data_IF_842094043389
#
_entry.id   IF_842094043389
#
_cell.length_a   1.000
_cell.length_b   1.000
_cell.length_c   1.000
_cell.angle_alpha   90.00
_cell.angle_beta   90.00
_cell.angle_gamma   90.00
#
_symmetry.space_group_name_H-M   'P 1'
#
loop_
_entity.id
_entity.type
_entity.pdbx_description
1 polymer ?
#
# COMPACT_ATOMS: atom_id res chain seq x y z
N UNK A 1 -35.17 72.64 -25.91
CA UNK A 1 -34.99 71.75 -24.73
C UNK A 1 -34.19 70.66 -25.07
N UNK A 2 -33.06 70.60 -24.84
CA UNK A 2 -32.08 69.42 -24.06
C UNK A 2 -32.72 68.38 -23.99
N UNK A 3 -31.46 67.61 -25.31
CA UNK A 3 -30.30 66.98 -24.54
C UNK A 3 -30.25 65.56 -24.28
N UNK A 4 -30.07 64.71 -24.68
CA UNK A 4 -28.94 63.33 -24.34
C UNK A 4 -28.68 62.55 -25.57
N UNK A 5 -27.87 62.36 -26.19
CA UNK A 5 -26.99 61.18 -27.00
C UNK A 5 -26.81 60.53 -25.77
N UNK A 6 -26.88 59.42 -25.83
CA UNK A 6 -26.27 58.22 -24.73
C UNK A 6 -24.65 57.52 -25.39
N UNK A 7 -23.91 58.58 -25.08
CA UNK A 7 -22.76 57.71 -25.57
C UNK A 7 -22.55 56.12 -25.09
N UNK A 8 -22.35 55.62 -25.34
CA UNK A 8 -21.63 54.18 -24.83
C UNK A 8 -20.62 54.06 -24.88
N UNK A 9 -19.97 54.17 -23.96
CA UNK A 9 -18.50 53.82 -24.11
C UNK A 9 -18.14 52.50 -23.74
N UNK A 10 -17.85 51.66 -24.86
CA UNK A 10 -17.38 50.50 -24.85
C UNK A 10 -15.92 50.41 -24.07
N UNK A 11 -15.91 49.72 -22.90
CA UNK A 11 -14.61 50.18 -22.17
C UNK A 11 -14.30 48.55 -22.74
N UNK A 12 -12.88 49.06 -23.79
CA UNK A 12 -12.73 47.40 -23.80
C UNK A 12 -11.26 47.35 -22.88
N UNK A 13 -11.73 46.27 -21.77
CA UNK A 13 -11.16 45.67 -20.67
C UNK A 13 -9.78 45.13 -21.38
N UNK A 14 -8.56 46.24 -21.56
CA UNK A 14 -6.94 45.13 -21.68
C UNK A 14 -7.27 44.49 -20.64
N UNK A 15 -7.41 43.25 -21.45
CA UNK A 15 -6.73 41.98 -20.56
C UNK A 15 -4.88 42.50 -20.63
N UNK A 16 -4.36 42.66 -19.25
CA UNK A 16 -2.64 42.73 -19.17
C UNK A 16 -2.39 41.55 -18.78
N UNK A 17 -2.13 40.63 -20.32
CA UNK A 17 -1.64 39.49 -20.45
C UNK A 17 0.05 39.97 -20.41
N UNK A 18 0.84 39.65 -19.42
CA UNK A 18 2.29 39.67 -19.07
C UNK A 18 2.86 39.40 -20.45
N UNK A 19 3.15 40.15 -21.47
CA UNK A 19 3.83 39.83 -22.94
C UNK A 19 5.21 39.55 -22.18
N UNK A 20 5.07 38.09 -22.71
CA UNK A 20 6.33 37.50 -21.89
C UNK A 20 7.38 37.49 -22.78
N UNK A 21 8.78 38.29 -22.00
CA UNK A 21 9.61 39.15 -22.94
C UNK A 21 10.68 38.09 -22.75
N UNK A 22 10.77 37.17 -24.04
CA UNK A 22 11.40 36.26 -24.63
C UNK A 22 12.99 37.08 -25.01
N UNK A 23 13.66 36.44 -24.68
CA UNK A 23 15.27 37.00 -25.64
C UNK A 23 16.20 36.07 -25.82
N UNK A 24 16.83 36.00 -27.07
CA UNK A 24 17.45 35.10 -27.48
C UNK A 24 17.19 33.85 -27.95
N UNK A 25 15.60 33.58 -27.78
CA UNK A 25 14.87 31.89 -28.04
C UNK A 25 14.95 31.99 -30.22
N UNK A 26 14.99 33.40 -30.55
CA UNK A 26 15.17 33.64 -32.39
C UNK A 26 16.77 34.16 -32.37
N UNK A 27 17.61 32.75 -32.44
CA UNK A 27 19.20 32.59 -32.37
C UNK A 27 19.60 31.50 -33.97
N UNK A 28 20.40 31.41 -34.44
CA UNK A 28 20.87 30.66 -34.95
C UNK A 28 21.55 29.22 -34.22
N UNK A 29 20.87 28.25 -34.83
CA UNK A 29 21.64 27.40 -34.15
C UNK A 29 20.38 26.73 -33.23
N UNK A 30 19.62 27.51 -32.58
CA UNK A 30 18.57 26.67 -31.54
C UNK A 30 17.96 26.22 -32.68
N UNK A 31 16.87 24.71 -32.53
CA UNK A 31 15.97 24.54 -32.85
C UNK A 31 14.76 24.19 -32.25
N UNK A 32 14.71 23.80 -31.11
CA UNK A 32 13.57 23.83 -30.39
C UNK A 32 14.09 24.56 -28.46
N UNK A 33 13.07 24.55 -27.82
CA UNK A 33 12.98 24.75 -26.67
C UNK A 33 11.64 24.85 -26.05
N UNK A 34 11.72 23.98 -24.60
CA UNK A 34 10.15 23.90 -24.22
C UNK A 34 10.82 24.10 -22.77
N UNK A 35 9.86 24.44 -21.73
CA UNK A 35 8.42 24.67 -22.47
C UNK A 35 8.31 26.27 -22.89
N UNK A 36 7.00 26.37 -23.89
CA UNK A 36 6.58 27.47 -24.72
C UNK A 36 5.97 28.43 -23.57
N UNK A 37 6.57 29.46 -23.62
CA UNK A 37 6.44 30.35 -22.58
C UNK A 37 4.52 31.62 -23.24
N UNK A 38 4.49 30.94 -24.35
CA UNK A 38 2.79 31.34 -24.75
C UNK A 38 1.56 30.94 -23.64
N UNK A 39 2.04 29.78 -23.20
CA UNK A 39 1.06 28.74 -22.40
C UNK A 39 1.48 28.98 -20.72
N UNK A 40 0.82 28.45 -19.98
CA UNK A 40 0.87 28.24 -18.94
C UNK A 40 1.84 26.77 -18.53
N UNK A 41 3.15 27.17 -17.79
CA UNK A 41 4.18 26.23 -17.66
C UNK A 41 3.48 25.34 -16.76
N UNK A 42 3.69 24.13 -16.60
CA UNK A 42 3.58 22.83 -15.62
C UNK A 42 4.41 23.16 -14.44
N UNK A 43 3.56 23.23 -13.22
CA UNK A 43 5.19 23.06 -11.92
C UNK A 43 6.10 21.71 -12.58
N UNK A 44 5.55 21.02 -12.38
CA UNK A 44 6.82 19.87 -13.04
C UNK A 44 7.38 19.97 -14.12
N UNK A 45 7.86 21.08 -14.75
CA UNK A 45 8.32 21.18 -16.27
C UNK A 45 9.55 20.95 -16.00
N UNK A 46 10.22 20.25 -17.11
CA UNK A 46 11.35 20.24 -17.36
C UNK A 46 11.90 21.18 -18.53
N UNK A 47 12.94 22.17 -18.21
CA UNK A 47 13.77 22.81 -19.20
C UNK A 47 14.93 22.44 -20.55
N UNK A 48 13.96 22.93 -21.85
CA UNK A 48 14.89 21.20 -22.76
C UNK A 48 15.25 22.47 -23.83
N UNK A 49 16.33 22.78 -24.28
CA UNK A 49 17.06 23.24 -25.28
C UNK A 49 17.48 22.81 -26.37
N UNK A 50 17.71 22.54 -27.39
CA UNK A 50 17.99 21.69 -28.68
C UNK A 50 18.52 22.31 -29.66
N UNK A 51 20.17 22.20 -29.83
CA UNK A 51 20.33 22.69 -30.54
C UNK A 51 20.30 21.70 -32.03
N UNK A 52 21.05 22.45 -33.16
CA UNK A 52 21.47 21.78 -34.38
C UNK A 52 22.72 21.09 -34.19
N UNK A 53 23.65 21.64 -33.81
CA UNK A 53 25.17 21.43 -33.92
C UNK A 53 25.22 20.77 -32.35
N UNK A 54 26.50 19.65 -32.23
CA UNK A 54 27.05 18.85 -30.85
C UNK A 54 27.20 20.60 -29.80
N UNK A 55 26.69 20.45 -28.66
CA UNK A 55 27.06 21.14 -27.58
C UNK A 55 28.64 20.61 -26.84
N UNK A 56 29.60 21.88 -26.85
CA UNK A 56 30.68 21.21 -26.06
C UNK A 56 30.50 20.96 -24.84
N UNK A 57 30.73 19.71 -23.90
CA UNK A 57 30.18 19.35 -23.04
C UNK A 57 30.89 19.97 -21.85
N UNK A 58 31.99 20.57 -21.84
CA UNK A 58 32.65 21.55 -20.64
C UNK A 58 32.20 22.89 -20.52
N UNK A 59 31.31 23.03 -21.53
CA UNK A 59 30.49 24.16 -21.81
C UNK A 59 29.61 24.89 -20.58
N UNK A 60 28.45 23.79 -20.14
CA UNK A 60 27.75 22.98 -19.01
C UNK A 60 28.20 23.01 -18.00
N UNK A 61 27.77 24.02 -17.16
CA UNK A 61 28.88 23.40 -16.05
C UNK A 61 26.83 23.99 -15.02
N UNK A 62 27.03 23.85 -13.59
CA UNK A 62 25.94 23.91 -12.64
C UNK A 62 25.15 25.32 -12.78
N UNK A 63 25.91 26.16 -12.76
CA UNK A 63 25.57 27.53 -13.41
C UNK A 63 25.31 28.67 -14.16
N UNK A 64 25.34 27.67 -15.35
CA UNK A 64 25.33 27.47 -16.66
C UNK A 64 23.30 28.00 -16.91
N UNK A 65 22.81 27.22 -15.81
CA UNK A 65 21.51 27.62 -15.80
C UNK A 65 20.84 28.95 -14.90
N UNK A 66 19.96 29.60 -14.95
CA UNK A 66 19.83 30.43 -13.64
C UNK A 66 17.81 30.48 -13.52
N UNK A 67 17.28 29.80 -13.00
CA UNK A 67 15.65 30.03 -12.53
C UNK A 67 15.58 30.65 -11.89
N UNK A 68 14.52 31.82 -11.20
CA UNK A 68 14.65 32.76 -10.34
C UNK A 68 12.98 32.43 -10.14
N UNK A 69 11.77 32.27 -9.08
CA UNK A 69 11.31 32.62 -8.67
C UNK A 69 11.03 34.61 -8.20
N UNK A 70 10.52 35.14 -9.11
CA UNK A 70 10.48 36.63 -9.10
C UNK A 70 9.28 37.26 -7.58
N UNK A 71 8.38 36.63 -7.91
CA UNK A 71 7.10 36.40 -6.93
C UNK A 71 5.98 35.04 -6.62
N UNK A 72 5.82 34.72 -5.18
CA UNK A 72 5.88 35.91 -4.33
C UNK A 72 7.58 36.22 -3.48
N UNK A 73 8.83 35.39 -3.95
CA UNK A 73 10.05 35.34 -3.16
C UNK A 73 11.05 35.09 -4.29
N UNK A 74 12.29 36.33 -4.18
CA UNK A 74 13.07 35.88 -4.96
C UNK A 74 14.03 34.77 -4.48
N UNK A 75 13.75 33.79 -5.16
CA UNK A 75 14.45 32.74 -4.79
C UNK A 75 15.25 31.66 -5.98
N UNK A 76 16.57 31.71 -6.10
CA UNK A 76 17.18 30.77 -6.72
C UNK A 76 16.66 29.32 -6.66
N UNK A 77 16.17 28.94 -7.95
CA UNK A 77 15.29 27.41 -8.20
C UNK A 77 16.62 27.02 -8.23
N UNK A 78 17.26 25.48 -7.63
CA UNK A 78 18.26 24.47 -7.58
C UNK A 78 17.46 23.16 -8.47
N UNK A 79 18.55 22.71 -9.71
CA UNK A 79 17.77 21.95 -10.58
C UNK A 79 19.37 21.13 -11.28
N UNK A 80 19.54 19.58 -11.68
CA UNK A 80 20.13 19.16 -12.47
C UNK A 80 20.19 19.63 -13.63
N UNK A 81 21.66 19.50 -14.58
CA UNK A 81 21.71 20.36 -15.78
C UNK A 81 22.80 19.20 -16.18
N UNK A 82 21.89 18.65 -17.10
CA UNK A 82 22.92 17.61 -18.03
C UNK A 82 22.88 18.22 -19.87
N UNK A 83 23.29 17.50 -20.73
CA UNK A 83 23.81 17.34 -22.04
C UNK A 83 22.69 16.42 -22.20
N UNK A 84 21.82 15.69 -22.58
CA UNK A 84 20.99 14.40 -23.47
C UNK A 84 21.58 14.58 -24.96
N UNK A 85 21.98 13.50 -25.42
CA UNK A 85 22.22 13.15 -26.85
C UNK A 85 23.15 14.46 -27.83
N UNK A 86 24.09 14.65 -26.86
CA UNK A 86 25.09 15.69 -27.53
C UNK A 86 24.54 17.12 -27.83
N UNK A 87 23.27 16.98 -28.41
CA UNK A 87 22.77 18.18 -28.46
C UNK A 87 21.75 19.10 -27.35
N UNK A 88 20.85 18.02 -26.72
CA UNK A 88 20.55 18.49 -26.08
C UNK A 88 20.47 19.16 -24.22
N UNK A 89 20.50 20.48 -23.84
CA UNK A 89 20.97 20.78 -22.69
C UNK A 89 18.92 20.72 -22.17
N UNK A 90 18.96 20.09 -20.75
CA UNK A 90 18.13 19.95 -20.21
C UNK A 90 18.59 20.15 -18.94
N UNK A 91 17.11 20.86 -17.84
CA UNK A 91 17.77 21.60 -16.78
C UNK A 91 16.30 21.00 -16.06
N UNK A 92 16.51 20.12 -15.00
CA UNK A 92 15.45 19.58 -14.30
C UNK A 92 15.38 20.28 -12.87
N UNK A 93 13.82 20.91 -12.39
CA UNK A 93 14.01 22.14 -10.99
C UNK A 93 14.05 20.64 -10.18
N UNK A 94 14.72 20.72 -8.90
CA UNK A 94 14.70 19.62 -7.36
C UNK A 94 13.72 19.37 -7.12
N UNK A 95 12.72 20.45 -6.95
CA UNK A 95 11.21 20.46 -6.78
C UNK A 95 10.31 20.72 -7.39
N UNK A 96 9.26 20.81 -7.54
CA UNK A 96 8.40 21.47 -8.29
C UNK A 96 7.81 23.31 -8.34
N UNK A 97 7.52 23.96 -9.30
CA UNK A 97 7.67 25.04 -8.90
C UNK A 97 6.55 25.10 -8.41
N UNK A 98 6.26 26.25 -7.56
CA UNK A 98 5.33 27.14 -6.89
C UNK A 98 4.73 28.37 -7.70
N UNK A 99 3.22 28.64 -7.37
CA UNK A 99 2.42 29.52 -8.10
C UNK A 99 3.50 30.92 -7.98
N UNK A 100 3.46 31.20 -9.14
CA UNK A 100 4.00 32.74 -9.43
C UNK A 100 4.83 32.53 -10.75
N UNK A 101 5.57 33.78 -11.04
CA UNK A 101 6.18 34.18 -11.71
C UNK A 101 8.16 33.51 -11.98
N UNK A 102 8.35 33.67 -12.90
CA UNK A 102 9.82 32.99 -12.67
C UNK A 102 10.64 33.41 -14.07
N UNK A 103 11.58 34.00 -13.85
CA UNK A 103 12.86 34.54 -15.08
C UNK A 103 13.62 32.71 -15.25
N UNK A 104 13.78 32.26 -16.23
CA UNK A 104 14.91 31.26 -16.46
C UNK A 104 15.77 32.07 -17.77
N UNK A 105 17.10 31.76 -17.17
CA UNK A 105 18.05 32.28 -17.64
C UNK A 105 19.39 30.83 -18.05
N UNK A 106 19.90 31.11 -19.25
CA UNK A 106 20.58 30.35 -19.57
C UNK A 106 21.87 31.52 -20.62
N UNK A 107 22.69 30.59 -19.89
CA UNK A 107 23.83 31.67 -20.29
C UNK A 107 24.34 31.25 -21.57
N UNK A 108 25.07 31.59 -22.68
CA UNK A 108 26.06 30.96 -23.72
C UNK A 108 26.72 30.09 -23.60
N UNK A 109 26.59 29.26 -24.27
CA UNK A 109 26.88 28.17 -24.15
C UNK A 109 27.97 27.44 -25.75
N UNK A 110 28.96 26.77 -25.87
CA UNK A 110 29.29 26.29 -26.70
C UNK A 110 29.08 25.07 -27.72
N UNK A 111 28.87 25.38 -28.95
CA UNK A 111 28.48 24.43 -29.78
C UNK A 111 29.81 24.23 -31.07
N UNK A 112 29.69 22.60 -31.18
CA UNK A 112 30.99 22.27 -32.20
C UNK A 112 30.57 22.44 -33.48
N UNK A 113 31.28 23.65 -34.32
CA UNK A 113 31.13 23.56 -36.11
C UNK A 113 31.07 22.11 -36.50
N UNK A 114 30.54 22.02 -37.26
CA UNK A 114 30.06 20.79 -38.44
C UNK A 114 31.19 20.93 -39.32
N UNK A 115 32.20 19.87 -39.84
CA UNK A 115 33.45 20.22 -40.33
C UNK A 115 34.25 21.10 -40.64
N UNK A 116 35.81 20.58 -40.62
CA UNK A 116 36.39 21.69 -40.92
C UNK A 116 36.41 22.46 -41.74
N UNK A 117 36.50 23.61 -41.04
CA UNK A 117 36.93 25.37 -41.77
C UNK A 117 38.23 24.97 -41.84
N UNK A 118 39.01 25.65 -43.33
CA UNK A 118 40.27 24.71 -43.67
C UNK A 118 40.89 25.67 -42.38
N UNK A 119 41.77 25.35 -41.97
CA UNK A 119 42.53 25.61 -41.00
C UNK A 119 43.29 27.15 -41.14
N UNK A 120 43.07 28.52 -40.62
CA UNK A 120 43.46 29.68 -41.37
C UNK A 120 44.49 29.93 -39.56
N UNK A 121 45.67 30.15 -40.08
CA UNK A 121 46.17 30.58 -38.62
C UNK A 121 46.30 32.02 -38.51
N UNK A 122 45.97 32.29 -37.38
CA UNK A 122 45.94 33.70 -37.18
C UNK A 122 47.20 34.02 -36.51
N UNK A 123 47.78 33.08 -35.72
CA UNK A 123 48.91 33.87 -34.29
C UNK A 123 50.14 32.82 -35.33
N UNK A 124 51.43 33.43 -34.57
CA UNK A 124 52.61 32.82 -35.12
C UNK A 124 52.84 31.90 -34.44
N UNK A 125 51.85 31.13 -33.22
CA UNK A 125 52.26 30.00 -32.85
C UNK A 125 51.56 28.98 -33.60
N UNK A 126 49.86 29.61 -34.30
CA UNK A 126 49.17 28.80 -34.84
C UNK A 126 50.01 28.76 -36.14
N UNK A 127 50.88 29.50 -36.82
CA UNK A 127 51.64 29.71 -38.23
C UNK A 127 52.58 28.57 -38.16
N UNK A 128 52.85 28.75 -37.34
CA UNK A 128 54.35 27.97 -36.78
C UNK A 128 53.97 26.37 -37.02
N UNK A 129 52.50 25.95 -36.09
CA UNK A 129 52.39 24.82 -35.91
C UNK A 129 51.70 24.25 -37.38
N UNK A 130 51.35 24.93 -37.84
CA UNK A 130 50.91 25.17 -39.79
C UNK A 130 52.06 24.48 -40.38
N UNK A 131 52.72 25.62 -39.96
CA UNK A 131 54.41 25.16 -40.98
C UNK A 131 55.00 23.92 -40.65
N UNK A 132 55.01 23.38 -39.63
CA UNK A 132 55.74 21.83 -38.79
C UNK A 132 54.69 21.11 -39.53
N UNK A 133 53.18 20.91 -39.36
CA UNK A 133 52.62 19.88 -39.64
C UNK A 133 52.26 19.87 -41.17
N UNK A 134 52.32 20.96 -42.35
CA UNK A 134 52.15 21.04 -43.28
C UNK A 134 52.48 19.86 -44.29
N UNK A 135 53.85 19.18 -44.57
CA UNK A 135 54.36 18.50 -44.85
C UNK A 135 54.33 16.88 -44.29
N UNK A 136 54.08 16.66 -43.09
CA UNK A 136 53.34 15.51 -42.61
C UNK A 136 51.55 14.91 -42.77
N UNK A 137 51.08 15.96 -42.88
CA UNK A 137 49.29 16.06 -42.54
C UNK A 137 48.65 16.61 -43.81
N UNK A 138 47.37 16.04 -44.32
CA UNK A 138 47.04 16.71 -45.19
C UNK A 138 46.02 17.97 -44.60
N UNK A 139 45.36 17.27 -43.63
CA UNK A 139 44.60 18.36 -42.60
C UNK A 139 45.31 18.42 -41.41
N UNK A 140 45.88 20.05 -41.52
CA UNK A 140 47.31 20.29 -40.51
C UNK A 140 46.41 19.76 -38.99
N UNK A 141 45.06 20.30 -38.91
CA UNK A 141 44.63 20.15 -37.64
C UNK A 141 44.43 18.06 -37.22
N UNK A 142 45.35 17.55 -37.84
CA UNK A 142 44.89 16.01 -37.55
C UNK A 142 46.61 16.13 -36.77
N UNK A 143 47.61 17.09 -36.76
CA UNK A 143 48.63 17.00 -36.08
C UNK A 143 48.34 16.66 -34.91
N UNK A 144 49.95 16.43 -34.20
CA UNK A 144 49.70 16.52 -32.99
C UNK A 144 49.93 17.41 -32.18
N UNK A 145 51.07 18.52 -33.27
CA UNK A 145 51.56 19.49 -31.93
C UNK A 145 50.19 20.74 -32.45
N UNK A 146 49.37 20.31 -33.33
CA UNK A 146 48.50 21.53 -33.93
C UNK A 146 47.24 21.29 -32.45
N UNK A 147 47.32 20.16 -31.82
CA UNK A 147 45.98 19.78 -30.74
C UNK A 147 46.50 20.77 -29.79
N UNK A 148 47.93 21.37 -29.58
CA UNK A 148 48.16 21.88 -28.33
C UNK A 148 48.50 23.62 -28.61
N UNK A 149 48.69 23.63 -30.21
CA UNK A 149 49.42 25.33 -30.75
C UNK A 149 47.95 25.89 -31.36
N UNK A 150 47.55 25.05 -32.23
CA UNK A 150 46.34 25.74 -33.26
C UNK A 150 44.88 26.37 -32.81
N UNK A 151 44.55 26.27 -31.40
CA UNK A 151 43.34 26.63 -30.86
C UNK A 151 42.16 26.92 -31.50
N UNK A 152 41.66 25.83 -32.26
CA UNK A 152 41.18 26.29 -33.84
C UNK A 152 39.94 26.56 -32.81
N UNK A 153 39.06 27.97 -33.37
CA UNK A 153 37.77 28.23 -32.69
C UNK A 153 36.99 27.51 -33.71
N UNK A 154 37.00 26.11 -33.46
CA UNK A 154 36.06 25.29 -33.37
C UNK A 154 34.72 25.23 -32.47
N UNK A 155 34.16 26.14 -31.95
CA UNK A 155 32.90 26.55 -31.46
C UNK A 155 32.35 27.87 -32.03
N UNK A 156 31.28 27.83 -31.96
CA UNK A 156 30.25 29.17 -31.80
C UNK A 156 29.36 29.58 -30.98
N UNK A 157 29.85 30.40 -30.31
CA UNK A 157 29.14 30.96 -29.01
C UNK A 157 27.79 30.78 -29.33
N UNK A 158 26.79 30.66 -28.07
CA UNK A 158 25.45 30.59 -28.55
C UNK A 158 24.91 32.62 -27.75
N UNK A 159 23.85 32.89 -28.44
CA UNK A 159 23.53 34.17 -27.29
C UNK A 159 22.65 33.75 -26.16
N UNK A 160 22.83 34.49 -25.11
CA UNK A 160 21.99 34.16 -23.70
C UNK A 160 20.34 33.79 -23.60
N UNK A 161 20.08 32.91 -23.84
CA UNK A 161 18.45 32.52 -23.94
C UNK A 161 17.89 33.16 -22.36
N UNK A 162 16.92 34.16 -22.72
CA UNK A 162 15.67 34.58 -21.04
C UNK A 162 14.42 34.66 -21.78
N UNK A 163 13.93 34.18 -20.31
CA UNK A 163 12.15 34.40 -20.80
C UNK A 163 11.51 34.36 -19.42
N UNK A 164 10.54 35.20 -19.56
CA UNK A 164 9.94 35.09 -17.87
C UNK A 164 8.98 33.95 -18.60
N UNK A 165 8.09 33.57 -17.15
CA UNK A 165 6.63 32.81 -17.48
C UNK A 165 6.26 32.49 -16.24
N UNK A 166 4.52 31.93 -16.06
CA UNK A 166 3.78 32.11 -15.59
C UNK A 166 3.68 30.44 -14.93
N UNK A 167 3.81 29.81 -14.01
CA UNK A 167 3.02 28.95 -13.04
C UNK A 167 2.13 29.24 -12.36
N UNK A 168 0.88 29.09 -13.08
CA UNK A 168 -1.01 29.12 -12.06
C UNK A 168 -1.12 28.88 -11.68
N UNK A 169 -0.46 27.57 -11.24
CA UNK A 169 -0.89 26.29 -10.35
C UNK A 169 0.53 25.86 -9.52
N UNK A 170 0.36 25.98 -7.84
CA UNK A 170 1.00 25.00 -6.70
C UNK A 170 0.90 23.32 -7.38
N UNK A 171 1.40 22.55 -7.67
CA UNK A 171 1.55 21.05 -7.12
C UNK A 171 0.17 20.89 -5.97
N UNK A 172 -0.73 20.07 -6.22
CA UNK A 172 -1.92 19.94 -5.19
C UNK A 172 -1.31 19.20 -4.20
N UNK A 173 -1.41 19.55 -2.52
CA UNK A 173 -0.81 19.27 -1.56
C UNK A 173 -1.93 18.03 -0.95
N UNK A 174 -1.20 16.30 -0.56
CA UNK A 174 -2.49 15.71 0.30
C UNK A 174 -2.36 16.23 1.56
N UNK A 175 -3.20 17.09 2.11
CA UNK A 175 -3.32 17.14 3.52
C UNK A 175 -4.13 16.20 4.50
N UNK A 176 -4.85 15.44 4.12
CA UNK A 176 -5.65 14.20 4.73
C UNK A 176 -5.02 12.99 3.53
N UNK A 177 -5.18 11.31 4.29
CA UNK A 177 -5.28 10.39 3.83
C UNK A 177 -6.52 9.75 4.95
N UNK A 178 -7.42 8.84 3.83
CA UNK A 178 -8.63 7.80 4.37
C UNK A 178 -9.06 6.14 4.03
N UNK A 179 -8.89 5.54 4.94
CA UNK A 179 -9.52 4.23 4.16
C UNK A 179 -11.17 4.19 4.10
N UNK A 180 -11.68 3.11 3.34
CA UNK A 180 -13.02 3.39 3.26
C UNK A 180 -13.71 2.69 4.75
N UNK A 181 -12.42 1.90 5.27
CA UNK A 181 -12.63 1.24 6.80
C UNK A 181 -11.12 1.51 7.91
N UNK A 182 -11.57 1.69 9.03
CA UNK A 182 -10.70 1.49 9.98
C UNK A 182 -10.44 -0.09 10.62
N UNK A 183 -10.98 -1.08 10.21
CA UNK A 183 -11.14 -2.38 11.07
C UNK A 183 -12.07 -3.26 9.59
N UNK A 184 -11.08 -5.06 9.99
CA UNK A 184 -11.72 -6.02 8.83
C UNK A 184 -11.28 -7.05 9.60
N UNK A 185 -12.46 -7.41 9.25
CA UNK A 185 -12.15 -9.31 9.80
C UNK A 185 -12.67 -9.89 8.46
N UNK A 186 -11.22 -10.92 8.56
CA UNK A 186 -11.70 -11.97 7.64
C UNK A 186 -11.07 -13.73 8.18
N UNK A 187 -11.34 -14.72 7.75
CA UNK A 187 -11.02 -15.65 7.27
C UNK A 187 -9.43 -15.94 6.56
N UNK A 188 -8.43 -16.46 7.30
CA UNK A 188 -7.42 -17.34 6.46
C UNK A 188 -8.12 -17.65 4.86
N UNK A 189 -7.05 -17.48 4.25
CA UNK A 189 -6.87 -17.58 2.50
C UNK A 189 -8.08 -16.84 1.90
N UNK A 190 -7.93 -15.83 2.60
CA UNK A 190 -9.31 -15.15 1.89
C UNK A 190 -8.71 -13.45 1.74
N UNK A 191 -9.77 -12.82 0.64
CA UNK A 191 -9.48 -11.51 -0.06
C UNK A 191 -10.42 -10.75 -0.01
N UNK A 192 -10.12 -9.35 0.24
CA UNK A 192 -11.41 -8.13 0.08
C UNK A 192 -10.39 -6.75 0.11
N UNK A 193 -11.21 -5.80 -1.02
CA UNK A 193 -10.89 -4.64 -1.58
C UNK A 193 -10.76 -3.62 -0.68
N UNK A 194 -9.83 -2.69 -0.05
CA UNK A 194 -9.79 -1.62 0.54
C UNK A 194 -10.08 -0.37 -0.60
N UNK A 195 -10.36 0.74 0.08
CA UNK A 195 -9.98 2.43 -0.57
C UNK A 195 -9.69 2.61 0.03
N UNK A 196 -8.53 3.88 -0.74
CA UNK A 196 -7.97 5.00 -0.18
C UNK A 196 -8.43 6.13 -0.84
N UNK A 197 -8.82 7.18 -0.13
CA UNK A 197 -8.89 8.58 -0.78
C UNK A 197 -8.36 9.84 0.47
N UNK A 198 -7.37 10.21 -0.66
CA UNK A 198 -6.54 11.39 -0.64
C UNK A 198 -7.25 12.34 -0.46
N UNK A 199 -7.49 13.56 0.25
CA UNK A 199 -7.66 15.05 0.15
C UNK A 199 -6.56 15.96 0.11
N UNK A 200 -6.91 16.56 -0.82
CA UNK A 200 -5.71 17.50 -1.14
C UNK A 200 -5.95 18.93 -0.57
N UNK A 201 -4.91 20.23 -0.35
CA UNK A 201 -5.23 21.36 0.17
C UNK A 201 -6.21 22.45 -0.68
N UNK A 202 -6.89 21.69 -2.51
CA UNK A 202 -7.90 22.62 -2.92
C UNK A 202 -9.09 21.91 -2.59
N UNK A 203 -9.49 20.79 -1.47
CA UNK A 203 -10.13 20.59 -1.18
C UNK A 203 -11.12 19.23 -2.24
N UNK A 204 -10.04 18.82 -3.38
CA UNK A 204 -10.49 17.66 -4.12
C UNK A 204 -10.21 16.58 -3.31
N UNK A 205 -11.08 15.67 -3.85
CA UNK A 205 -10.60 14.38 -3.13
C UNK A 205 -10.27 13.28 -4.43
N UNK A 206 -9.17 12.37 -4.35
CA UNK A 206 -9.41 11.34 -5.54
C UNK A 206 -9.04 9.92 -4.31
N UNK A 207 -9.23 8.92 -5.64
CA UNK A 207 -9.20 7.60 -5.19
C UNK A 207 -8.02 7.27 -5.81
N UNK A 208 -6.68 7.02 -4.25
CA UNK A 208 -5.56 6.54 -4.53
C UNK A 208 -5.38 5.61 -4.17
N UNK A 209 -5.85 4.84 -4.34
CA UNK A 209 -6.07 3.20 -3.87
C UNK A 209 -4.71 2.32 -4.59
N UNK A 210 -4.73 2.48 -5.89
CA UNK A 210 -3.36 2.04 -6.77
C UNK A 210 -2.23 3.02 -7.00
N UNK A 211 -1.97 3.61 -6.29
CA UNK A 211 -0.95 5.37 -6.22
C UNK A 211 -0.59 4.87 -4.73
N UNK A 212 -1.12 4.67 -3.81
CA UNK A 212 -0.74 4.25 -2.04
C UNK A 212 0.45 3.42 -2.27
N UNK A 213 1.51 3.64 -0.98
CA UNK A 213 2.27 2.32 -0.43
C UNK A 213 1.24 1.59 0.79
N UNK A 214 1.80 0.57 0.82
CA UNK A 214 0.75 -0.47 1.51
C UNK A 214 2.25 -1.04 2.25
N UNK A 215 1.89 -1.13 3.92
CA UNK A 215 2.87 -2.20 4.26
C UNK A 215 2.33 -2.59 5.71
N UNK A 216 2.17 -4.52 6.17
CA UNK A 216 1.97 -4.58 7.02
C UNK A 216 2.98 -5.02 8.35
N UNK A 217 2.41 -5.13 9.48
CA UNK A 217 3.00 -5.63 10.33
C UNK A 217 3.50 -7.21 11.00
N UNK A 218 2.56 -7.84 10.04
CA UNK A 218 2.51 -9.16 10.01
C UNK A 218 2.41 -9.88 8.55
N UNK A 219 3.16 -11.22 8.81
CA UNK A 219 2.82 -11.88 7.36
C UNK A 219 1.30 -12.74 7.44
N UNK A 220 0.59 -12.85 8.44
CA UNK A 220 -0.79 -13.15 8.31
C UNK A 220 -1.51 -12.51 6.91
N UNK A 221 -1.29 -10.93 6.89
CA UNK A 221 -1.89 -9.90 5.99
C UNK A 221 -0.83 -9.57 4.49
N UNK A 222 -1.24 -9.53 3.59
CA UNK A 222 -0.49 -8.78 2.46
C UNK A 222 -1.83 -7.79 1.71
N UNK A 223 -0.85 -6.91 1.46
CA UNK A 223 -1.90 -5.95 0.58
C UNK A 223 -1.28 -5.16 -0.56
N UNK A 224 -1.26 -5.94 -2.48
CA UNK A 224 -1.09 -4.67 -3.00
C UNK A 224 -2.34 -4.48 -3.80
N UNK A 225 -2.24 -2.93 -4.19
CA UNK A 225 -3.25 -1.90 -4.87
C UNK A 225 -4.15 -1.79 -4.10
N UNK A 226 -4.89 -2.31 -2.81
CA UNK A 226 -5.73 -2.16 -2.20
C UNK A 226 -6.47 -3.65 -1.92
N UNK A 227 -5.94 -4.44 -2.41
CA UNK A 227 -6.52 -5.54 -2.31
C UNK A 227 -5.77 -6.58 -1.17
N UNK A 228 -6.67 -6.44 -0.06
CA UNK A 228 -6.00 -6.55 1.20
C UNK A 228 -6.01 -8.66 0.84
N UNK A 229 -4.98 -9.43 1.27
CA UNK A 229 -5.29 -11.04 0.96
C UNK A 229 -4.74 -11.64 2.83
N UNK A 230 -5.39 -12.62 3.34
CA UNK A 230 -5.20 -13.00 3.89
C UNK A 230 -4.28 -14.39 3.99
N UNK A 231 -3.53 -15.00 4.67
CA UNK A 231 -2.80 -16.21 4.95
C UNK A 231 -2.88 -17.16 5.88
N UNK A 232 -2.88 -16.74 7.37
CA UNK A 232 -3.02 -17.50 8.50
C UNK A 232 -3.75 -16.80 9.49
N UNK A 233 -4.20 -17.48 10.72
CA UNK A 233 -4.54 -16.77 11.88
C UNK A 233 -3.65 -15.75 12.31
N UNK A 234 -4.12 -14.49 12.58
CA UNK A 234 -3.31 -13.50 13.25
C UNK A 234 -3.96 -12.12 13.04
N UNK A 235 -2.87 -10.94 14.00
CA UNK A 235 -3.63 -9.43 14.05
C UNK A 235 -2.30 -8.94 13.32
N UNK A 236 -3.06 -7.73 12.54
CA UNK A 236 -2.32 -7.00 11.64
C UNK A 236 -2.50 -5.77 11.61
N UNK A 237 -1.76 -4.95 12.03
CA UNK A 237 -2.07 -2.89 11.31
C UNK A 237 -1.38 -2.94 10.22
N UNK A 238 -2.33 -2.46 9.36
CA UNK A 238 -2.26 -1.97 7.66
C UNK A 238 -2.10 -0.67 7.64
N UNK A 239 -0.63 -0.54 7.38
CA UNK A 239 -0.28 0.89 7.09
C UNK A 239 -0.64 1.27 5.72
N UNK A 240 -1.16 2.70 5.30
CA UNK A 240 -1.37 2.94 3.94
C UNK A 240 -0.53 4.50 4.16
N UNK A 241 0.35 4.82 2.73
CA UNK A 241 0.76 5.69 2.56
C UNK A 241 0.71 6.42 1.72
N UNK A 242 0.38 7.67 1.50
CA UNK A 242 0.22 8.76 -0.09
C UNK A 242 0.66 10.07 0.29
N UNK A 243 2.02 10.41 -0.43
CA UNK A 243 1.94 12.21 -0.48
C UNK A 243 2.32 12.85 0.83
N UNK A 244 3.39 11.69 1.32
CA UNK A 244 3.73 12.36 3.23
C UNK A 244 2.82 12.25 4.40
N UNK A 245 1.50 11.20 3.55
CA UNK A 245 0.60 11.22 4.88
C UNK A 245 0.48 9.71 5.07
N UNK A 246 -0.41 9.61 6.00
CA UNK A 246 0.24 7.91 6.21
C UNK A 246 -1.29 7.63 7.10
N UNK A 247 -2.19 6.73 6.89
CA UNK A 247 -3.67 6.33 7.88
C UNK A 247 -3.24 4.72 8.34
N UNK A 248 -3.99 3.97 9.09
CA UNK A 248 -3.59 2.53 9.60
C UNK A 248 -4.75 1.97 9.50
N UNK A 249 -5.30 0.26 9.46
CA UNK A 249 -6.54 -0.12 9.78
C UNK A 249 -5.85 -1.39 10.23
N UNK A 250 -6.73 -1.86 11.13
CA UNK A 250 -6.74 -3.10 11.58
C UNK A 250 -7.49 -4.34 10.83
N UNK A 251 -6.35 -5.50 10.89
CA UNK A 251 -7.07 -6.45 10.10
C UNK A 251 -6.52 -7.40 11.08
N UNK A 252 -8.07 -8.27 11.19
CA UNK A 252 -7.75 -9.77 12.64
C UNK A 252 -8.17 -10.53 11.32
N UNK A 253 -7.59 -11.43 11.37
CA UNK A 253 -7.72 -12.95 10.52
C UNK A 253 -7.72 -13.96 11.66
N UNK A 254 -8.56 -15.13 10.87
CA UNK A 254 -9.25 -15.95 12.43
C UNK A 254 -9.19 -17.42 11.12
N UNK A 255 -9.27 -18.18 12.16
CA UNK A 255 -8.71 -19.61 11.27
C UNK A 255 -10.22 -20.33 10.89
N UNK A 256 -10.07 -20.96 9.92
CA UNK A 256 -11.19 -21.92 9.05
C UNK A 256 -10.79 -22.96 9.92
N UNK A 257 -11.35 -24.20 9.73
CA UNK A 257 -10.87 -25.64 10.01
C UNK A 257 -12.49 -26.27 9.60
N UNK A 258 -12.37 -26.84 8.30
CA UNK A 258 -13.75 -27.65 7.80
C UNK A 258 -15.04 -26.84 7.96
N UNK A 259 -14.70 -25.86 6.97
CA UNK A 259 -15.89 -25.04 7.29
C UNK A 259 -16.46 -23.73 8.16
N UNK A 260 -15.61 -24.77 9.64
CA UNK A 260 -15.92 -23.66 10.92
C UNK A 260 -15.14 -22.56 11.18
N UNK A 261 -15.35 -21.46 11.80
CA UNK A 261 -14.36 -20.07 11.79
C UNK A 261 -14.36 -20.14 13.10
N UNK A 262 -13.11 -20.43 13.22
CA UNK A 262 -12.87 -20.36 14.82
C UNK A 262 -13.04 -18.95 15.70
N UNK A 263 -12.64 -19.02 17.11
CA UNK A 263 -13.04 -17.68 17.42
C UNK A 263 -11.32 -17.26 17.50
N UNK A 264 -11.19 -16.19 17.95
CA UNK A 264 -9.63 -15.54 18.25
C UNK A 264 -8.87 -16.80 19.67
N UNK A 265 -8.08 -16.94 20.05
CA UNK A 265 -7.49 -17.39 21.02
C UNK A 265 -7.26 -16.43 21.94
N UNK A 266 -7.92 -16.75 23.19
CA UNK A 266 -8.42 -15.85 24.77
C UNK A 266 -6.85 -15.24 25.04
N UNK A 267 -6.53 -14.36 25.49
CA UNK A 267 -5.45 -13.76 25.99
C UNK A 267 -5.43 -14.53 27.63
N UNK A 268 -7.02 -14.39 28.15
CA UNK A 268 -6.86 -15.07 29.76
C UNK A 268 -7.84 -15.99 29.53
N UNK A 269 -7.57 -17.37 29.29
CA UNK A 269 -9.42 -18.30 29.09
C UNK A 269 -9.84 -18.49 30.64
N UNK A 270 -9.02 -18.06 32.22
CA UNK A 270 -9.42 -18.42 33.31
C UNK A 270 -9.90 -17.63 33.88
N UNK A 271 -10.17 -16.11 33.59
CA UNK A 271 -10.12 -15.14 33.86
C UNK A 271 -11.80 -15.32 34.78
N UNK A 272 -12.48 -16.42 34.26
CA UNK A 272 -13.70 -16.35 35.04
C UNK A 272 -13.91 -17.83 35.46
N UNK A 273 -14.86 -18.13 35.84
CA UNK A 273 -15.36 -19.70 36.76
C UNK A 273 -15.54 -20.19 34.52
N UNK A 274 -16.82 -19.45 33.85
CA UNK A 274 -17.38 -19.46 32.62
C UNK A 274 -15.89 -19.21 31.31
N UNK A 275 -15.27 -18.16 31.77
CA UNK A 275 -14.44 -18.51 30.64
C UNK A 275 -14.66 -17.33 29.92
N UNK A 276 -13.93 -17.05 28.38
CA UNK A 276 -14.29 -16.43 27.81
C UNK A 276 -14.85 -17.19 26.23
N UNK A 277 -16.02 -16.73 25.89
CA UNK A 277 -16.84 -17.20 24.84
C UNK A 277 -17.04 -16.06 24.55
N UNK A 278 -16.35 -15.88 23.12
CA UNK A 278 -16.40 -14.17 22.15
C UNK A 278 -17.33 -14.67 20.78
N UNK A 279 -17.55 -15.61 20.67
CA UNK A 279 -18.84 -15.79 19.29
C UNK A 279 -20.17 -16.51 20.17
N UNK A 280 -20.26 -16.38 21.73
CA UNK A 280 -21.45 -16.53 21.53
C UNK A 280 -22.00 -18.00 21.94
N UNK A 281 -21.60 -19.24 21.54
CA UNK A 281 -21.64 -19.91 20.76
C UNK A 281 -22.08 -21.31 22.13
N UNK A 282 -22.10 -20.82 23.30
CA UNK A 282 -22.06 -21.72 24.77
C UNK A 282 -20.61 -22.28 24.84
N UNK A 283 -19.82 -22.05 24.05
CA UNK A 283 -18.50 -23.05 24.27
C UNK A 283 -17.57 -22.39 24.83
N UNK A 284 -16.99 -22.35 25.50
CA UNK A 284 -15.45 -21.32 25.88
C UNK A 284 -14.44 -21.29 25.06
N UNK A 285 -13.95 -20.33 24.21
CA UNK A 285 -13.44 -20.25 22.79
C UNK A 285 -11.78 -20.95 23.01
N UNK A 286 -11.29 -20.73 24.29
CA UNK A 286 -10.25 -21.89 24.13
C UNK A 286 -10.49 -23.76 24.32
N UNK A 287 -11.57 -23.73 24.45
CA UNK A 287 -12.26 -25.44 24.36
C UNK A 287 -12.93 -25.53 22.83
N UNK A 288 -13.22 -24.77 22.29
CA UNK A 288 -13.39 -24.75 20.83
C UNK A 288 -12.33 -24.91 20.23
N UNK A 289 -11.24 -24.05 20.31
CA UNK A 289 -10.27 -24.09 19.55
C UNK A 289 -9.50 -25.46 19.86
N UNK A 290 -8.83 -25.99 20.87
CA UNK A 290 -8.55 -27.33 21.18
C UNK A 290 -9.66 -28.35 20.86
N UNK A 291 -10.94 -28.27 20.69
CA UNK A 291 -12.12 -29.39 19.84
C UNK A 291 -11.15 -29.63 18.46
N UNK A 292 -11.15 -28.16 17.93
CA UNK A 292 -10.70 -28.15 16.37
C UNK A 292 -9.14 -28.51 16.34
N UNK A 293 -8.14 -27.82 16.78
CA UNK A 293 -6.91 -27.74 16.50
C UNK A 293 -6.33 -29.01 17.04
N UNK A 294 -6.57 -29.73 18.14
CA UNK A 294 -5.84 -30.70 19.34
C UNK A 294 -6.20 -31.67 19.44
N UNK A 295 -7.69 -31.81 19.69
CA UNK A 295 -8.88 -33.27 20.27
C UNK A 295 -8.75 -34.16 19.53
N UNK A 296 -7.44 -35.18 19.62
CA UNK A 296 -7.21 -36.30 18.49
C UNK A 296 -9.00 -36.99 18.45
N UNK A 297 -9.11 -37.34 16.87
CA UNK A 297 -10.49 -37.85 16.22
C UNK A 297 -9.75 -39.46 15.84
N UNK A 298 -10.91 -39.89 15.75
CA UNK A 298 -10.70 -41.50 15.07
C UNK A 298 -10.52 -42.54 13.69
N UNK A 299 -12.08 -41.33 13.32
CA UNK A 299 -12.14 -41.39 12.09
C UNK A 299 -13.10 -40.60 11.28
N UNK A 300 -13.99 -39.80 11.82
CA UNK A 300 -14.88 -38.57 11.14
C UNK A 300 -14.59 -37.05 11.95
N UNK A 301 -13.33 -37.03 11.82
CA UNK A 301 -13.24 -35.52 12.56
C UNK A 301 -14.39 -34.59 12.99
N UNK A 302 -15.04 -34.28 11.21
CA UNK A 302 -15.93 -33.61 10.77
C UNK A 302 -17.35 -33.71 12.00
N UNK A 303 -17.57 -35.49 11.90
CA UNK A 303 -18.91 -35.64 12.80
C UNK A 303 -18.56 -35.45 14.74
N UNK A 304 -16.97 -36.16 14.66
CA UNK A 304 -16.77 -36.12 16.04
C UNK A 304 -16.34 -34.61 16.76
N UNK A 305 -16.18 -33.59 15.96
CA UNK A 305 -16.13 -31.86 16.43
C UNK A 305 -17.57 -31.54 16.50
N UNK A 306 -18.18 -32.25 16.00
CA UNK A 306 -20.29 -31.70 16.43
C UNK A 306 -20.09 -31.91 17.62
N UNK A 307 -20.25 -33.18 17.88
CA UNK A 307 -20.34 -34.21 19.02
C UNK A 307 -19.90 -33.43 20.12
N UNK A 308 -18.31 -33.39 19.85
CA UNK A 308 -17.26 -32.58 20.75
C UNK A 308 -18.29 -31.31 21.49
N UNK A 309 -18.65 -30.24 20.56
CA UNK A 309 -18.87 -29.12 20.43
C UNK A 309 -20.07 -29.17 21.78
N UNK A 310 -21.48 -30.55 21.04
CA UNK A 310 -22.50 -30.31 21.30
C UNK A 310 -21.90 -30.75 23.53
N UNK A 311 -21.05 -31.74 23.33
CA UNK A 311 -20.50 -32.08 24.88
C UNK A 311 -19.89 -31.20 25.60
N UNK A 312 -19.47 -30.31 24.89
CA UNK A 312 -18.66 -29.19 25.83
C UNK A 312 -19.64 -28.17 25.92
N UNK A 313 -20.50 -27.89 24.68
CA UNK A 313 -22.29 -26.71 25.77
C UNK A 313 -22.40 -27.78 26.73
N UNK A 314 -22.52 -29.11 26.73
CA UNK A 314 -23.51 -29.31 27.90
C UNK A 314 -22.55 -29.39 29.47
N UNK A 315 -21.21 -29.60 29.32
CA UNK A 315 -20.44 -29.34 30.50
C UNK A 315 -20.57 -27.86 30.80
N UNK A 316 -20.21 -27.01 30.01
CA UNK A 316 -20.15 -25.38 30.44
C UNK A 316 -21.61 -25.03 31.07
N UNK A 317 -22.42 -25.71 30.99
CA UNK A 317 -23.97 -25.86 31.73
C UNK A 317 -23.73 -26.03 32.92
N UNK A 318 -22.70 -27.23 33.04
CA UNK A 318 -22.50 -27.74 34.62
C UNK A 318 -22.01 -26.58 35.58
N UNK A 319 -21.12 -25.15 34.76
CA UNK A 319 -20.44 -24.13 35.25
C UNK A 319 -21.82 -23.62 35.43
N UNK A 320 -22.44 -22.80 34.80
CA UNK A 320 -23.88 -21.75 34.57
C UNK A 320 -24.64 -22.56 35.29
N UNK A 321 -25.33 -23.77 35.71
CA UNK A 321 -26.55 -23.86 36.32
C UNK A 321 -25.72 -25.64 37.47
N UNK A 322 -25.01 -25.31 38.31
CA UNK A 322 -24.29 -26.27 39.18
C UNK A 322 -25.24 -27.38 40.40
N UNK A 323 -26.56 -26.35 40.38
CA UNK A 323 -27.90 -26.99 40.92
C UNK A 323 -28.32 -27.79 40.20
N UNK A 324 -28.05 -27.81 39.33
CA UNK A 324 -28.82 -28.91 37.89
C UNK A 324 -30.29 -28.55 37.61
N UNK A 325 -30.96 -27.08 37.72
CA UNK A 325 -32.26 -27.18 38.21
C UNK A 325 -33.26 -27.74 37.20
N UNK A 326 -34.15 -28.40 37.66
CA UNK A 326 -35.33 -29.41 36.58
C UNK A 326 -34.02 -30.19 35.84
N UNK A 327 -32.91 -30.40 35.95
CA UNK A 327 -31.99 -31.23 35.24
C UNK A 327 -31.79 -31.34 34.02
N UNK A 328 -31.63 -29.88 33.82
CA UNK A 328 -31.35 -29.30 32.12
C UNK A 328 -29.91 -29.72 32.52
N UNK A 329 -29.27 -29.61 32.44
CA UNK A 329 -27.53 -29.84 32.41
C UNK A 329 -27.50 -31.55 32.63
N UNK A 330 -27.99 -33.12 33.05
CA UNK A 330 -28.26 -34.01 32.64
C UNK A 330 -28.74 -34.14 31.69
N UNK A 331 -30.10 -33.34 31.76
CA UNK A 331 -30.85 -33.88 30.41
C UNK A 331 -29.91 -33.47 28.49
N UNK A 332 -28.88 -32.48 28.89
CA UNK A 332 -28.11 -32.00 28.15
C UNK A 332 -26.81 -32.88 27.79
N UNK A 333 -26.37 -33.30 28.86
CA UNK A 333 -25.31 -34.26 28.78
C UNK A 333 -25.64 -36.22 28.21
N UNK A 334 -27.09 -35.97 28.53
CA UNK A 334 -27.23 -37.23 28.11
C UNK A 334 -27.81 -37.35 27.04
N UNK A 335 -28.44 -36.17 26.37
CA UNK A 335 -28.47 -35.99 24.58
C UNK A 335 -27.02 -36.40 24.12
N UNK A 336 -26.12 -35.80 24.27
CA UNK A 336 -25.21 -35.68 24.07
C UNK A 336 -24.27 -37.02 23.72
N UNK A 337 -24.42 -37.77 25.03
CA UNK A 337 -23.94 -39.18 25.03
C UNK A 337 -24.68 -40.00 24.11
N UNK A 338 -25.97 -40.03 23.85
CA UNK A 338 -26.79 -40.25 22.88
C UNK A 338 -26.42 -39.98 21.39
N UNK A 339 -26.37 -39.01 21.09
CA UNK A 339 -25.73 -38.81 20.10
C UNK A 339 -24.38 -39.37 19.58
N UNK A 340 -23.65 -39.65 20.78
CA UNK A 340 -22.49 -40.56 20.31
C UNK A 340 -22.50 -41.80 20.00
N UNK A 341 -23.31 -42.23 20.72
CA UNK A 341 -23.86 -43.71 20.92
C UNK A 341 -24.88 -44.05 19.50
N UNK A 342 -25.54 -42.75 18.79
CA UNK A 342 -25.84 -43.33 17.43
C UNK A 342 -24.83 -43.07 16.46
N UNK A 343 -24.02 -42.57 16.91
CA UNK A 343 -22.49 -42.46 15.87
C UNK A 343 -21.83 -43.59 15.94
N UNK A 344 -21.47 -44.06 17.13
CA UNK A 344 -20.52 -45.27 17.33
C UNK A 344 -21.08 -47.08 16.48
N UNK A 345 -22.67 -46.15 16.75
CA UNK A 345 -23.27 -48.03 16.34
C UNK A 345 -23.70 -47.53 14.75
N UNK A 346 -24.27 -46.57 14.30
CA UNK A 346 -24.46 -46.29 12.67
C UNK A 346 -22.99 -46.69 11.99
N UNK A 347 -21.90 -46.18 12.49
CA UNK A 347 -20.44 -46.02 11.96
C UNK A 347 -20.07 -47.54 12.80
N UNK A 348 -19.92 -48.04 12.93
CA UNK A 348 -20.00 -49.90 13.72
C UNK A 348 -18.35 -49.43 14.43
N UNK A 349 -18.38 -48.57 15.11
CA UNK A 349 -16.95 -48.56 15.38
C UNK A 349 -16.44 -49.24 16.58
N UNK A 350 -15.40 -49.71 16.64
CA UNK A 350 -14.95 -50.71 17.55
C UNK A 350 -14.98 -50.28 18.88
N UNK A 351 -15.46 -51.38 20.39
CA UNK A 351 -15.42 -51.26 21.23
C UNK A 351 -14.35 -51.32 21.88
N UNK A 352 -13.31 -50.19 22.14
CA UNK A 352 -11.63 -50.15 22.22
C UNK A 352 -11.62 -49.40 23.54
N UNK A 353 -12.73 -48.63 23.74
CA UNK A 353 -12.62 -47.84 24.87
C UNK A 353 -12.50 -46.19 24.35
N UNK A 354 -12.19 -45.88 23.16
CA UNK A 354 -12.61 -44.82 22.38
C UNK A 354 -13.06 -43.60 22.72
N UNK A 355 -14.45 -44.25 23.08
CA UNK A 355 -15.64 -43.38 23.34
C UNK A 355 -15.22 -42.60 24.83
N UNK A 356 -15.04 -43.78 25.73
CA UNK A 356 -14.74 -43.55 27.16
C UNK A 356 -12.80 -42.22 26.65
N UNK A 357 -11.71 -42.55 26.05
CA UNK A 357 -10.87 -41.31 25.63
C UNK A 357 -11.46 -40.09 25.35
N UNK A 358 -12.25 -39.93 24.84
CA UNK A 358 -13.27 -38.77 24.02
C UNK A 358 -13.44 -37.98 25.21
N UNK A 359 -14.37 -38.80 25.97
CA UNK A 359 -15.29 -38.42 26.73
C UNK A 359 -14.57 -37.51 27.81
N UNK A 360 -13.46 -38.21 28.72
CA UNK A 360 -12.50 -38.19 29.66
C UNK A 360 -11.33 -36.85 29.27
N UNK A 361 -11.28 -36.77 27.42
CA UNK A 361 -10.68 -35.99 27.37
C UNK A 361 -10.63 -34.21 26.88
N UNK A 362 -12.13 -33.86 26.67
CA UNK A 362 -12.57 -33.16 26.80
C UNK A 362 -13.23 -32.81 28.09
N UNK A 363 -13.34 -33.28 29.18
CA UNK A 363 -14.07 -33.14 30.58
C UNK A 363 -12.62 -32.42 30.97
N UNK A 364 -11.57 -33.09 31.07
CA UNK A 364 -10.34 -32.47 31.48
C UNK A 364 -10.22 -31.11 31.00
N UNK A 365 -9.89 -30.75 29.84
CA UNK A 365 -9.87 -29.56 29.19
C UNK A 365 -10.70 -28.38 29.21
N UNK A 366 -12.26 -28.93 30.07
CA UNK A 366 -13.32 -28.21 30.11
C UNK A 366 -13.12 -27.48 31.57
N UNK A 367 -13.09 -28.62 32.82
CA UNK A 367 -12.62 -28.40 34.53
C UNK A 367 -11.22 -28.33 34.34
N UNK A 368 -10.46 -27.35 33.22
CA UNK A 368 -9.37 -27.57 33.67
C UNK A 368 -8.66 -26.68 34.88
N UNK A 369 -9.29 -26.29 35.96
CA UNK A 369 -9.21 -25.14 36.86
C UNK A 369 -9.58 -25.81 38.29
N UNK A 370 -9.31 -25.73 39.46
CA UNK A 370 -9.41 -26.11 40.71
C UNK A 370 -10.66 -25.60 40.78
N UNK A 371 -11.22 -24.44 40.28
CA UNK A 371 -12.69 -24.13 40.78
C UNK A 371 -13.53 -24.57 39.67
N UNK A 372 -13.33 -24.77 38.48
CA UNK A 372 -14.15 -25.81 37.58
C UNK A 372 -14.38 -26.76 38.07
N UNK A 373 -13.27 -27.56 38.01
CA UNK A 373 -13.34 -28.90 38.53
C UNK A 373 -14.26 -29.35 40.06
N UNK A 374 -14.03 -28.32 41.11
CA UNK A 374 -14.86 -28.65 42.24
C UNK A 374 -16.29 -27.90 42.21
N UNK A 375 -16.79 -27.20 41.10
CA UNK A 375 -17.70 -27.26 40.47
C UNK A 375 -18.78 -28.61 40.23
N UNK A 376 -18.24 -29.21 39.02
CA UNK A 376 -18.48 -30.08 38.75
C UNK A 376 -18.92 -31.46 39.77
N UNK A 377 -17.69 -31.53 40.29
CA UNK A 377 -17.87 -32.55 41.60
C UNK A 377 -19.02 -32.23 42.61
N UNK A 378 -19.57 -30.72 42.93
CA UNK A 378 -20.34 -30.80 43.23
C UNK A 378 -22.22 -31.03 42.42
N UNK A 379 -21.74 -30.87 41.41
CA UNK A 379 -22.66 -31.03 40.53
C UNK A 379 -22.95 -32.65 40.38
N UNK A 380 -21.70 -33.43 40.17
CA UNK A 380 -21.67 -35.28 40.28
C UNK A 380 -22.30 -35.67 41.18
N UNK A 381 -21.75 -34.79 42.48
CA UNK A 381 -22.10 -35.64 44.09
C UNK A 381 -24.23 -35.12 43.68
N UNK A 382 -24.41 -34.05 43.17
CA UNK A 382 -26.42 -33.95 43.40
C UNK A 382 -26.66 -35.34 42.39
N UNK A 383 -25.78 -36.18 41.57
CA UNK A 383 -26.53 -37.44 40.72
C UNK A 383 -26.18 -38.52 41.59
N UNK A 384 -25.17 -38.17 42.61
CA UNK A 384 -25.14 -39.84 43.47
C UNK A 384 -25.86 -40.47 43.93
N UNK A 385 -26.43 -41.38 43.78
CA UNK A 385 -27.66 -42.78 44.09
C UNK A 385 -28.77 -42.74 43.83
N UNK A 386 -28.68 -41.65 42.50
CA UNK A 386 -30.13 -41.76 41.57
C UNK A 386 -29.73 -42.65 40.35
N UNK A 387 -31.01 -43.19 39.63
CA UNK A 387 -30.90 -44.25 39.10
C UNK A 387 -31.45 -43.53 37.22
N UNK A 388 -30.51 -43.93 36.19
CA UNK A 388 -31.37 -42.58 34.88
C UNK A 388 -31.41 -44.56 34.08
N UNK A 389 -31.99 -44.01 33.33
CA UNK A 389 -31.99 -45.33 32.48
C UNK A 389 -31.54 -44.45 30.84
N UNK A 390 -30.55 -44.91 30.25
CA UNK A 390 -30.35 -45.12 29.09
C UNK A 390 -31.36 -45.75 28.02
N UNK A 391 -31.46 -44.36 26.76
CA UNK A 391 -32.05 -44.53 25.71
C UNK A 391 -31.82 -45.88 24.90
N UNK A 392 -32.49 -46.66 24.76
CA UNK A 392 -32.62 -47.94 23.86
C UNK A 392 -31.55 -47.49 22.40
N UNK A 393 -30.19 -48.17 21.74
CA UNK A 393 -29.84 -48.27 20.90
C UNK A 393 -30.74 -48.05 19.58
N UNK A 394 -31.95 -48.52 19.29
CA UNK A 394 -32.66 -49.06 18.56
C UNK A 394 -34.05 -48.08 18.42
N UNK A 395 -33.61 -46.59 19.37
CA UNK A 395 -34.29 -45.67 19.21
C UNK A 395 -33.56 -44.17 19.28
N UNK A 396 -32.44 -44.41 18.96
CA UNK A 396 -31.22 -43.43 18.87
C UNK A 396 -31.17 -42.85 17.48
N UNK A 397 -31.34 -41.67 17.21
CA UNK A 397 -30.64 -41.20 15.73
C UNK A 397 -30.71 -39.30 15.70
N UNK A 398 -30.50 -38.96 14.28
CA UNK A 398 -29.79 -38.01 14.61
C UNK A 398 -30.42 -36.67 15.41
N UNK A 399 -31.31 -37.06 15.92
CA UNK A 399 -31.78 -35.83 16.34
C UNK A 399 -31.87 -35.47 17.88
N UNK A 400 -30.72 -36.58 18.58
CA UNK A 400 -29.83 -36.27 19.57
C UNK A 400 -28.61 -35.57 19.50
N UNK A 401 -28.44 -35.18 17.82
CA UNK A 401 -27.15 -34.41 17.56
C UNK A 401 -27.64 -32.96 17.45
N UNK A 402 -26.84 -32.00 17.59
CA UNK A 402 -27.08 -30.97 17.27
C UNK A 402 -26.97 -30.76 15.46
N UNK A 403 -26.67 -31.28 14.69
CA UNK A 403 -26.37 -31.31 13.44
C UNK A 403 -26.77 -32.44 12.71
N UNK A 404 -27.30 -32.86 11.77
CA UNK A 404 -27.20 -33.63 10.95
C UNK A 404 -26.22 -34.35 10.91
N UNK A 405 -25.60 -35.86 11.47
CA UNK A 405 -24.25 -35.89 11.23
C UNK A 405 -24.15 -36.95 10.24
N UNK A 406 -25.74 -37.47 9.98
CA UNK A 406 -26.04 -38.60 8.36
C UNK A 406 -25.69 -37.93 7.40
N UNK A 407 -24.97 -36.64 7.25
CA UNK A 407 -24.92 -35.87 5.88
C UNK A 407 -23.56 -35.55 5.75
N UNK A 408 -22.77 -35.24 7.28
CA UNK A 408 -21.44 -34.93 7.13
C UNK A 408 -20.50 -36.06 6.34
N UNK A 409 -19.44 -35.67 6.01
CA UNK A 409 -18.64 -36.27 5.07
C UNK A 409 -18.05 -37.36 5.42
#
# INVERSE_FOLDING_TARGET
MRSFHLLMLFVLGMATGIQAQTRGVHQTHLVTYSPDTDSAVPATSDFRFTFDLEIEPQSVKEHTVMLKQGTPKRKKIKGDIYVKEGKTIVFSPSEPLQKGNYTFHLKPVKLLKEGTTAFDPQTWQQKTAAWLCSPLYDDVTECSLCSYLCNIGNTVKTKPIRFDFEVKEDVPKVISLETNTTFIELSEHNQTAIKVMATYDNNITEDVTDKAAYSSSDSSVDVDKGILSTHAEGSATVTVSYGGKSTALQVEVYKMIDGHLLPHAPQNPDATLLGVDANNNDVRDDVERWIFKEMPTYHHPEIERVIAMQKAKAYQMTLKDPINQGDRVLKAEDRASDCWSYYADSRSLPFDGAIAKFGNRLRDKQFNTPERLRTYLEYDQLLGGRVFTATPLRLLNTNYCDQNIDILP
#
